data_IF_333519282492
#
_entry.id   IF_333519282492
#
_cell.length_a   1.000
_cell.length_b   1.000
_cell.length_c   1.000
_cell.angle_alpha   90.00
_cell.angle_beta   90.00
_cell.angle_gamma   90.00
#
_symmetry.space_group_name_H-M   'P 1'
#
loop_
_entity.id
_entity.type
_entity.pdbx_description
1 polymer ?
#
# COMPACT_ATOMS: atom_id res chain seq x y z
N UNK A 1 -2.22 -23.28 28.72
CA UNK A 1 -1.97 -23.50 26.75
C UNK A 1 -2.21 -22.18 26.44
N UNK A 2 -1.63 -22.08 25.44
CA UNK A 2 -1.29 -20.60 25.12
C UNK A 2 -1.47 -20.41 23.74
N UNK A 3 -2.71 -19.98 23.80
CA UNK A 3 -3.57 -19.04 22.19
C UNK A 3 -2.98 -18.09 21.76
N UNK A 4 -2.49 -17.37 20.43
CA UNK A 4 -2.22 -16.14 20.00
C UNK A 4 -3.78 -15.71 18.82
N UNK A 5 -4.15 -14.55 19.11
CA UNK A 5 -4.31 -14.01 17.90
C UNK A 5 -4.19 -14.39 16.50
N UNK A 6 -4.93 -14.75 15.18
CA UNK A 6 -4.53 -15.20 14.06
C UNK A 6 -5.00 -14.56 12.89
N UNK A 7 -6.19 -13.73 13.84
CA UNK A 7 -6.90 -12.90 12.89
C UNK A 7 -7.63 -11.82 13.89
N UNK A 8 -8.78 -10.77 13.21
CA UNK A 8 -9.67 -10.09 14.40
C UNK A 8 -10.13 -10.65 15.11
N UNK A 9 -10.92 -9.92 16.01
CA UNK A 9 -12.41 -10.51 16.33
C UNK A 9 -13.54 -9.68 15.91
N UNK A 10 -14.42 -10.40 15.05
CA UNK A 10 -15.26 -9.70 14.41
C UNK A 10 -16.46 -10.20 15.00
N UNK A 11 -17.48 -9.45 15.64
CA UNK A 11 -18.74 -9.13 15.67
C UNK A 11 -19.54 -9.12 14.81
N UNK A 12 -20.43 -10.17 14.23
CA UNK A 12 -21.14 -10.72 13.05
C UNK A 12 -22.55 -11.05 13.52
N UNK A 13 -23.44 -10.13 12.99
CA UNK A 13 -25.05 -10.07 13.23
C UNK A 13 -25.25 -10.46 11.69
N UNK A 14 -26.50 -11.31 11.90
CA UNK A 14 -27.38 -11.77 10.70
C UNK A 14 -28.56 -10.88 11.02
N UNK A 15 -29.05 -10.14 10.22
CA UNK A 15 -30.42 -9.80 10.17
C UNK A 15 -31.47 -11.17 9.47
N UNK A 16 -31.50 -11.50 8.69
CA UNK A 16 -31.68 -12.13 7.81
C UNK A 16 -31.29 -12.89 7.14
N UNK A 17 -32.14 -14.35 6.76
CA UNK A 17 -31.51 -15.51 6.17
C UNK A 17 -30.81 -16.59 6.66
N UNK A 18 -29.83 -17.38 6.41
CA UNK A 18 -28.83 -18.23 6.81
C UNK A 18 -27.24 -17.79 6.69
N UNK A 19 -26.28 -17.91 7.33
CA UNK A 19 -25.06 -17.81 6.58
C UNK A 19 -24.57 -19.19 6.52
N UNK A 20 -23.89 -19.86 5.13
CA UNK A 20 -23.86 -21.16 4.66
C UNK A 20 -21.89 -21.20 4.64
N UNK A 21 -21.33 -19.89 4.91
CA UNK A 21 -19.73 -20.14 4.73
C UNK A 21 -19.73 -18.35 5.07
N UNK A 22 -18.28 -18.31 6.08
CA UNK A 22 -17.50 -17.03 6.05
C UNK A 22 -16.03 -17.23 6.16
N UNK A 23 -15.62 -16.47 5.32
CA UNK A 23 -14.19 -16.49 5.32
C UNK A 23 -13.28 -15.41 6.10
N UNK A 24 -12.93 -15.67 7.51
CA UNK A 24 -12.36 -15.11 8.46
C UNK A 24 -10.48 -14.80 8.07
N UNK A 25 -10.42 -13.11 7.73
CA UNK A 25 -8.93 -12.82 7.54
C UNK A 25 -8.15 -13.39 8.60
N UNK A 26 -6.79 -14.01 8.24
CA UNK A 26 -5.78 -14.36 8.95
C UNK A 26 -4.34 -13.68 8.51
N UNK A 27 -3.47 -13.29 9.35
CA UNK A 27 -1.76 -12.72 8.78
C UNK A 27 -0.82 -14.19 8.70
N UNK A 28 -1.14 -15.04 9.41
CA UNK A 28 0.03 -16.04 9.50
C UNK A 28 0.27 -16.56 8.81
N UNK A 29 1.36 -16.90 7.82
CA UNK A 29 2.16 -17.68 6.84
C UNK A 29 2.64 -19.18 6.82
N UNK A 30 1.39 -19.68 5.98
CA UNK A 30 1.47 -21.16 5.74
C UNK A 30 2.47 -21.93 5.13
N UNK A 31 3.09 -21.18 4.23
CA UNK A 31 4.18 -21.09 2.89
C UNK A 31 5.40 -21.28 3.67
N UNK A 32 6.13 -21.05 4.95
CA UNK A 32 7.16 -21.60 5.71
C UNK A 32 6.94 -22.37 7.09
N UNK A 33 5.78 -22.87 7.29
CA UNK A 33 5.10 -23.86 7.98
C UNK A 33 3.96 -23.98 7.77
N UNK A 34 3.55 -25.02 6.89
CA UNK A 34 2.12 -25.98 6.85
C UNK A 34 1.39 -26.43 7.78
N UNK A 35 2.29 -27.02 8.61
CA UNK A 35 1.47 -27.54 9.96
C UNK A 35 0.72 -26.85 11.03
N UNK A 36 1.11 -25.15 10.90
CA UNK A 36 0.44 -24.81 11.38
C UNK A 36 -1.10 -24.51 11.13
N UNK A 37 -1.82 -25.13 10.04
CA UNK A 37 -2.94 -25.15 9.84
C UNK A 37 -3.83 -25.85 10.74
N UNK A 38 -3.38 -27.01 11.31
CA UNK A 38 -3.78 -27.78 12.51
C UNK A 38 -4.07 -27.22 13.70
N UNK A 39 -2.78 -26.35 14.22
CA UNK A 39 -2.84 -25.42 15.18
C UNK A 39 -4.25 -24.23 15.45
N UNK A 40 -4.53 -23.69 13.72
CA UNK A 40 -5.51 -22.76 14.02
C UNK A 40 -6.90 -23.23 14.37
N UNK A 41 -7.90 -22.60 15.26
CA UNK A 41 -9.24 -22.49 15.93
C UNK A 41 -9.76 -21.35 16.03
N UNK A 42 -11.32 -22.05 15.59
CA UNK A 42 -12.06 -20.65 15.68
C UNK A 42 -12.47 -20.31 17.08
N UNK A 43 -12.42 -19.05 17.58
CA UNK A 43 -12.74 -18.47 18.90
C UNK A 43 -13.76 -18.02 18.94
N UNK A 44 -15.10 -18.86 19.61
CA UNK A 44 -16.21 -18.01 19.72
C UNK A 44 -16.97 -17.67 21.21
N UNK A 45 -17.14 -16.37 21.59
CA UNK A 45 -17.32 -15.29 22.59
C UNK A 45 -18.48 -15.62 22.77
N UNK A 46 -19.11 -16.45 24.08
CA UNK A 46 -20.33 -16.12 24.03
C UNK A 46 -20.80 -15.97 25.49
N UNK A 47 -21.71 -15.95 25.95
CA UNK A 47 -22.87 -15.12 26.80
C UNK A 47 -22.07 -15.59 28.50
N UNK A 48 -21.36 -17.49 28.12
CA UNK A 48 -21.53 -17.88 29.65
C UNK A 48 -19.93 -18.19 29.12
N UNK A 49 -19.04 -17.72 28.18
CA UNK A 49 -17.82 -17.89 28.30
C UNK A 49 -17.04 -18.17 27.06
N UNK A 50 -16.31 -19.15 26.79
CA UNK A 50 -15.64 -19.08 25.38
C UNK A 50 -15.76 -20.99 24.65
N UNK A 51 -16.11 -20.79 23.62
CA UNK A 51 -16.15 -22.18 23.08
C UNK A 51 -15.22 -22.15 21.68
N UNK A 52 -14.40 -23.13 21.32
CA UNK A 52 -13.29 -23.25 20.41
C UNK A 52 -14.15 -24.37 19.10
N UNK A 53 -14.02 -23.75 17.97
CA UNK A 53 -14.60 -24.85 16.96
C UNK A 53 -13.14 -25.13 15.83
N UNK A 54 -13.20 -26.31 15.50
CA UNK A 54 -12.53 -26.61 14.54
C UNK A 54 -12.06 -25.95 13.07
N UNK A 55 -11.24 -25.62 12.43
CA UNK A 55 -11.30 -24.66 11.27
C UNK A 55 -11.23 -25.89 10.01
N UNK A 56 -13.03 -25.65 8.86
CA UNK A 56 -12.90 -26.41 7.85
C UNK A 56 -11.86 -26.90 6.58
N UNK A 57 -11.39 -25.15 6.47
CA UNK A 57 -10.29 -25.24 4.98
C UNK A 57 -9.63 -23.76 6.04
N UNK A 58 -8.04 -23.86 5.35
CA UNK A 58 -7.46 -22.64 5.63
C UNK A 58 -6.71 -22.55 4.22
N UNK A 59 -7.07 -21.17 3.49
CA UNK A 59 -6.48 -20.94 2.75
C UNK A 59 -5.41 -20.05 2.82
N UNK A 60 -4.62 -19.21 2.37
CA UNK A 60 -3.24 -18.55 1.68
C UNK A 60 -3.98 -17.22 3.65
N UNK A 61 -4.63 -16.55 3.18
CA UNK A 61 -5.39 -15.74 3.69
C UNK A 61 -6.64 -15.47 4.64
N UNK A 62 -7.22 -16.96 4.74
CA UNK A 62 -8.52 -16.63 5.35
C UNK A 62 -8.68 -18.11 5.89
N UNK A 63 -8.94 -18.07 7.24
CA UNK A 63 -9.81 -19.48 7.55
C UNK A 63 -11.49 -19.43 7.05
N UNK A 64 -12.12 -20.86 6.61
CA UNK A 64 -12.95 -21.07 6.10
C UNK A 64 -13.58 -21.61 7.02
N UNK A 65 -15.60 -21.13 7.77
CA UNK A 65 -15.97 -21.59 8.39
C UNK A 65 -17.56 -21.78 7.93
N UNK A 66 -17.95 -23.12 8.08
CA UNK A 66 -19.30 -23.60 7.48
C UNK A 66 -20.09 -23.18 8.38
N UNK A 67 -21.49 -23.15 8.27
CA UNK A 67 -22.64 -22.83 8.80
C UNK A 67 -22.16 -21.89 10.13
N UNK A 68 -21.78 -21.09 10.40
CA UNK A 68 -21.09 -20.16 11.96
C UNK A 68 -22.24 -20.29 12.45
N UNK A 69 -22.08 -20.35 14.06
CA UNK A 69 -22.52 -19.81 15.21
C UNK A 69 -22.49 -17.86 14.77
N UNK A 70 -23.84 -16.77 15.42
CA UNK A 70 -23.76 -15.43 15.66
C UNK A 70 -23.22 -15.77 16.95
N UNK A 71 -22.05 -15.00 17.24
CA UNK A 71 -21.28 -15.00 18.51
C UNK A 71 -20.30 -14.08 17.78
N UNK A 72 -19.27 -13.53 18.91
CA UNK A 72 -18.47 -12.61 18.60
C UNK A 72 -17.12 -13.62 18.35
N UNK A 73 -16.64 -13.80 17.27
CA UNK A 73 -15.55 -14.62 16.51
C UNK A 73 -14.51 -14.20 15.93
N UNK A 74 -13.12 -15.06 16.38
CA UNK A 74 -11.91 -14.63 15.99
C UNK A 74 -10.89 -16.18 15.79
N UNK A 75 -10.15 -15.67 14.82
CA UNK A 75 -9.37 -17.07 14.63
C UNK A 75 -8.12 -16.90 15.38
N UNK A 76 -7.42 -17.87 16.12
CA UNK A 76 -6.57 -17.85 17.24
C UNK A 76 -6.05 -19.39 16.69
N UNK A 77 -4.90 -18.88 17.04
CA UNK A 77 -3.32 -20.01 16.88
C UNK A 77 -3.32 -20.86 18.58
N UNK A 78 -3.07 -22.16 18.45
CA UNK A 78 -2.36 -22.93 19.26
C UNK A 78 -1.16 -23.02 19.36
N UNK A 79 -0.11 -22.47 19.86
CA UNK A 79 1.17 -22.15 20.02
C UNK A 79 1.74 -23.15 21.20
N UNK A 80 2.49 -24.05 20.80
CA UNK A 80 3.77 -24.85 20.95
C UNK A 80 5.23 -24.24 21.17
N UNK A 81 4.91 -23.31 20.41
CA UNK A 81 6.38 -22.04 20.45
C UNK A 81 6.13 -21.23 19.29
N UNK A 82 6.42 -19.75 19.97
CA UNK A 82 6.46 -18.57 19.27
C UNK A 82 6.74 -18.34 18.14
N UNK A 83 7.47 -19.31 17.06
CA UNK A 83 7.92 -18.87 15.83
C UNK A 83 7.11 -19.28 14.67
N UNK A 84 6.38 -18.02 14.66
CA UNK A 84 5.41 -17.92 13.58
C UNK A 84 5.72 -16.79 12.62
N UNK A 85 5.91 -17.01 10.87
CA UNK A 85 6.04 -15.88 10.20
C UNK A 85 4.49 -15.57 9.95
N UNK A 86 4.40 -13.82 9.93
CA UNK A 86 3.47 -13.60 10.05
C UNK A 86 3.31 -12.62 8.33
N UNK A 87 2.31 -12.33 7.71
CA UNK A 87 2.15 -11.32 6.58
C UNK A 87 2.25 -9.90 6.99
N UNK A 88 3.08 -9.17 6.61
CA UNK A 88 2.59 -7.49 7.09
C UNK A 88 2.65 -6.81 6.42
N UNK A 89 1.72 -5.54 6.75
CA UNK A 89 1.49 -3.87 6.43
C UNK A 89 2.57 -2.70 7.07
N UNK A 90 2.97 -2.13 5.91
CA UNK A 90 3.37 -0.85 5.85
C UNK A 90 2.88 0.07 5.38
N UNK A 91 2.55 1.13 6.21
CA UNK A 91 1.70 2.46 6.23
C UNK A 91 2.66 3.67 6.18
N UNK A 92 2.87 4.47 5.14
CA UNK A 92 3.88 5.31 5.26
C UNK A 92 2.70 6.86 5.59
N UNK A 93 3.02 7.37 6.41
CA UNK A 93 2.37 8.72 6.27
C UNK A 93 3.21 9.74 6.29
N UNK A 94 3.24 10.85 5.98
CA UNK A 94 3.79 12.27 5.76
C UNK A 94 3.34 13.91 6.23
N UNK A 95 3.79 14.05 6.84
CA UNK A 95 3.43 15.78 7.77
C UNK A 95 4.28 16.81 7.45
N UNK A 96 4.65 17.62 6.39
CA UNK A 96 4.98 18.81 6.12
C UNK A 96 4.94 19.68 6.93
N UNK A 97 6.07 20.22 7.59
CA UNK A 97 5.85 21.27 8.44
C UNK A 97 7.16 22.38 8.34
N UNK A 98 6.80 23.63 7.58
CA UNK A 98 7.43 24.91 6.87
C UNK A 98 9.02 24.12 6.09
N UNK A 99 10.33 23.10 6.93
CA UNK A 99 11.50 23.45 6.08
C UNK A 99 11.66 21.71 6.13
N UNK A 100 10.52 21.09 7.25
CA UNK A 100 10.71 19.52 7.84
C UNK A 100 9.79 18.93 7.52
N UNK A 101 9.79 18.02 7.38
CA UNK A 101 9.34 16.57 6.98
C UNK A 101 9.08 15.87 7.58
N UNK A 102 7.77 15.20 8.22
CA UNK A 102 7.92 14.22 9.44
C UNK A 102 7.16 12.99 9.27
N UNK A 103 8.28 12.03 9.03
CA UNK A 103 7.18 10.58 8.21
C UNK A 103 6.83 10.06 9.64
N UNK A 104 5.72 9.09 8.86
CA UNK A 104 5.42 8.22 9.96
C UNK A 104 5.68 6.67 9.64
N UNK A 105 6.37 6.13 9.75
CA UNK A 105 6.17 4.68 9.27
C UNK A 105 5.40 3.48 10.33
N UNK A 106 4.57 2.82 9.96
CA UNK A 106 3.53 2.04 10.51
C UNK A 106 3.91 0.36 10.40
N UNK A 107 4.35 -0.53 11.13
CA UNK A 107 4.63 -1.55 11.08
C UNK A 107 3.78 -2.54 11.81
N UNK A 108 2.95 -3.50 10.66
CA UNK A 108 2.27 -4.50 11.68
C UNK A 108 1.51 -5.24 11.36
N UNK A 109 1.38 -6.88 12.01
CA UNK A 109 0.86 -7.81 11.21
C UNK A 109 -0.34 -7.62 10.36
N UNK A 110 -0.68 -8.12 9.32
CA UNK A 110 -1.76 -7.93 8.24
C UNK A 110 -3.29 -7.87 8.79
N UNK A 111 -3.71 -6.67 9.28
CA UNK A 111 -5.14 -6.49 10.29
C UNK A 111 -5.68 -5.55 9.44
N UNK A 112 -7.18 -5.91 9.16
CA UNK A 112 -7.39 -5.15 8.81
C UNK A 112 -8.49 -3.81 9.80
N UNK A 113 -8.41 -3.84 11.11
CA UNK A 113 -8.75 -3.58 12.30
C UNK A 113 -7.52 -2.62 12.64
N UNK A 114 -6.20 -2.75 12.42
CA UNK A 114 -4.98 -1.48 12.65
C UNK A 114 -5.25 -0.58 11.41
N UNK A 115 -5.01 -1.30 9.85
CA UNK A 115 -4.87 -0.52 9.10
C UNK A 115 -5.95 0.49 9.63
N UNK A 116 -7.44 0.11 9.72
CA UNK A 116 -8.69 1.25 10.01
C UNK A 116 -8.33 2.30 11.11
N UNK A 117 -7.37 1.93 11.91
CA UNK A 117 -7.08 2.57 13.35
C UNK A 117 -5.92 3.77 12.88
N UNK A 118 -4.57 3.08 11.89
CA UNK A 118 -4.15 4.11 11.68
C UNK A 118 -4.78 5.16 10.66
N UNK A 119 -5.69 4.83 9.86
CA UNK A 119 -5.91 5.73 8.85
C UNK A 119 -6.81 7.04 9.94
N UNK A 120 -7.71 6.45 10.82
CA UNK A 120 -8.39 7.39 11.51
C UNK A 120 -7.48 8.31 12.35
N UNK A 121 -6.48 7.29 12.88
CA UNK A 121 -5.20 8.43 13.63
C UNK A 121 -4.75 9.37 12.83
N UNK A 122 -4.43 9.46 11.47
CA UNK A 122 -3.33 10.36 10.86
C UNK A 122 -4.79 11.32 10.21
N UNK A 123 -6.14 10.80 10.22
CA UNK A 123 -7.08 11.38 9.85
C UNK A 123 -7.15 12.54 10.54
N UNK A 124 -6.83 12.57 11.93
CA UNK A 124 -6.91 13.90 13.06
C UNK A 124 -5.90 14.65 12.88
N UNK A 125 -4.59 14.30 12.24
CA UNK A 125 -3.54 14.64 12.61
C UNK A 125 -3.29 15.49 10.73
N UNK A 126 -3.76 15.52 9.93
CA UNK A 126 -4.06 15.80 8.36
C UNK A 126 -2.44 15.67 7.70
N UNK A 127 -2.25 14.34 8.09
CA UNK A 127 -0.82 13.73 7.64
C UNK A 127 -1.30 13.23 6.21
N UNK A 128 -0.64 13.33 5.17
CA UNK A 128 -0.96 12.56 3.87
C UNK A 128 -0.27 11.35 3.73
N UNK A 129 -1.31 9.98 3.25
CA UNK A 129 -0.71 8.65 3.24
C UNK A 129 -0.08 9.02 1.79
N UNK A 130 1.17 7.80 2.25
CA UNK A 130 2.03 7.78 0.97
C UNK A 130 1.86 6.19 0.49
N UNK A 131 1.57 6.04 -0.74
CA UNK A 131 1.44 4.37 -1.69
C UNK A 131 3.10 3.79 -1.45
N UNK A 132 2.97 3.03 -0.24
CA UNK A 132 4.64 2.29 -0.98
C UNK A 132 4.78 1.07 -0.71
N UNK A 133 5.29 0.23 -1.56
CA UNK A 133 5.21 -1.24 -1.46
C UNK A 133 5.51 -1.96 -0.06
N UNK A 134 4.24 -3.13 -0.10
CA UNK A 134 4.22 -3.76 0.73
C UNK A 134 5.69 -4.86 0.62
N UNK A 135 5.82 -5.29 1.65
CA UNK A 135 7.18 -6.51 2.26
C UNK A 135 6.48 -7.70 1.31
N UNK A 136 7.53 -8.08 0.19
CA UNK A 136 7.65 -9.52 0.11
C UNK A 136 7.19 -10.63 0.56
N UNK A 137 7.86 -10.82 1.40
CA UNK A 137 8.13 -11.87 2.60
C UNK A 137 7.46 -11.82 3.53
N UNK A 138 7.02 -12.84 3.95
CA UNK A 138 6.51 -12.40 5.57
C UNK A 138 7.66 -12.71 6.87
N UNK A 139 7.15 -12.12 7.72
CA UNK A 139 8.31 -11.85 8.76
C UNK A 139 7.95 -12.55 10.12
N UNK A 140 8.88 -12.88 10.93
CA UNK A 140 8.79 -13.44 12.50
C UNK A 140 8.42 -12.75 12.96
N UNK A 141 7.00 -13.29 13.61
CA UNK A 141 6.49 -12.54 14.76
C UNK A 141 6.82 -12.23 16.04
N UNK A 142 7.26 -11.02 16.80
CA UNK A 142 8.30 -10.86 17.52
C UNK A 142 9.27 -10.29 17.33
N UNK A 143 10.07 -10.19 15.82
CA UNK A 143 10.53 -9.49 16.04
C UNK A 143 10.97 -8.12 15.92
N UNK A 144 12.30 -7.80 15.50
CA UNK A 144 12.51 -6.20 15.86
C UNK A 144 13.50 -5.77 14.75
N UNK A 145 12.42 -4.57 14.21
CA UNK A 145 13.45 -3.54 13.14
C UNK A 145 13.72 -2.21 13.55
N UNK A 146 14.54 -1.90 12.63
CA UNK A 146 15.21 -0.62 12.54
C UNK A 146 14.60 0.72 11.33
N UNK A 147 14.60 1.40 11.42
CA UNK A 147 14.14 2.49 10.48
C UNK A 147 15.42 2.82 10.29
N UNK A 148 16.11 3.21 8.46
CA UNK A 148 17.55 4.14 8.67
C UNK A 148 16.77 5.18 7.52
N UNK A 149 17.03 6.56 7.53
CA UNK A 149 16.92 7.35 6.50
C UNK A 149 18.09 8.03 6.55
N UNK A 150 18.88 8.12 5.66
CA UNK A 150 20.28 8.53 5.56
C UNK A 150 20.31 10.36 5.88
N UNK A 151 19.05 11.32 5.83
CA UNK A 151 19.12 12.61 6.05
C UNK A 151 18.32 12.40 7.30
N UNK A 152 17.75 11.76 7.98
CA UNK A 152 16.87 11.98 9.28
C UNK A 152 18.14 12.84 10.46
N UNK A 153 17.49 13.94 11.13
CA UNK A 153 18.04 14.34 12.63
C UNK A 153 17.14 13.02 13.33
N UNK A 154 16.60 12.37 13.28
CA UNK A 154 15.82 11.98 14.60
C UNK A 154 14.82 10.81 14.22
N UNK A 155 15.26 9.70 14.64
CA UNK A 155 13.78 8.85 14.40
C UNK A 155 13.56 8.20 15.95
N UNK A 156 12.39 7.69 16.40
CA UNK A 156 12.01 7.83 17.79
C UNK A 156 10.52 6.70 17.38
N UNK A 157 10.52 5.75 17.70
CA UNK A 157 11.63 5.05 18.18
C UNK A 157 12.86 4.36 17.65
N UNK A 158 14.27 3.90 18.20
CA UNK A 158 15.01 3.56 16.91
C UNK A 158 14.74 2.06 16.73
N UNK A 159 14.11 1.31 17.38
CA UNK A 159 13.39 0.03 17.03
C UNK A 159 11.98 -0.16 17.30
N UNK A 160 11.55 -0.87 16.75
CA UNK A 160 9.75 -1.33 16.70
C UNK A 160 10.18 -2.81 16.92
N UNK A 161 9.03 -3.63 17.74
CA UNK A 161 9.06 -5.08 17.46
C UNK A 161 7.58 -5.46 16.70
N UNK A 162 7.45 -6.60 15.97
CA UNK A 162 6.70 -7.06 15.38
C UNK A 162 5.94 -7.27 16.18
N UNK A 163 4.62 -7.11 16.55
CA UNK A 163 3.99 -7.71 17.73
C UNK A 163 2.12 -7.75 17.36
N UNK A 164 1.37 -8.25 17.48
CA UNK A 164 -0.22 -7.97 17.58
C UNK A 164 -0.59 -7.19 18.55
N UNK A 165 -1.56 -6.26 18.67
CA UNK A 165 -2.18 -5.01 19.22
C UNK A 165 -3.36 -5.04 18.49
N UNK A 166 -4.29 -4.89 20.02
CA UNK A 166 -5.62 -4.35 20.24
C UNK A 166 -5.64 -3.15 19.43
N UNK A 167 -4.67 -2.02 19.67
CA UNK A 167 -4.90 -0.59 19.59
C UNK A 167 -3.64 -0.33 18.64
N UNK A 168 -3.61 0.87 18.45
CA UNK A 168 -2.57 1.77 17.56
C UNK A 168 -1.52 1.01 17.51
N UNK A 169 -1.24 0.81 16.05
CA UNK A 169 0.33 -0.47 16.02
C UNK A 169 1.40 0.63 16.48
N UNK A 170 2.61 -0.05 16.47
CA UNK A 170 4.21 0.45 16.59
C UNK A 170 4.09 1.11 15.59
N UNK A 171 5.10 2.28 15.06
CA UNK A 171 5.32 3.04 14.10
C UNK A 171 6.40 3.64 14.52
N UNK A 172 7.88 4.08 13.19
CA UNK A 172 8.82 4.68 13.37
C UNK A 172 8.39 6.40 12.96
N UNK A 173 8.51 7.49 13.78
CA UNK A 173 8.55 8.63 13.55
C UNK A 173 9.89 9.42 13.38
N UNK A 174 9.64 9.93 12.03
CA UNK A 174 11.81 10.43 11.71
C UNK A 174 11.25 12.12 12.03
N UNK A 175 12.39 13.18 11.95
CA UNK A 175 12.38 13.97 11.17
C UNK A 175 13.29 14.43 10.43
N UNK A 176 12.94 14.95 9.16
CA UNK A 176 14.35 14.99 7.91
C UNK A 176 14.26 16.55 7.65
N UNK A 177 15.18 17.06 7.09
CA UNK A 177 14.84 18.46 6.17
C UNK A 177 14.94 18.41 4.84
N UNK A 178 14.11 19.07 4.77
CA UNK A 178 13.66 18.92 3.18
C UNK A 178 14.65 19.87 2.74
N UNK A 179 15.73 18.89 1.46
CA UNK A 179 16.57 19.11 1.03
C UNK A 179 16.35 19.46 -0.31
N UNK A 180 15.03 19.31 -0.89
CA UNK A 180 14.50 18.84 -2.31
C UNK A 180 15.29 17.17 -3.11
N UNK A 181 15.59 16.87 -2.71
CA UNK A 181 16.15 15.48 -2.90
C UNK A 181 15.20 14.04 -3.01
N UNK A 182 15.19 12.86 -3.33
CA UNK A 182 14.24 11.64 -2.70
C UNK A 182 15.01 11.35 -1.33
N UNK A 183 13.40 10.74 -1.00
CA UNK A 183 13.97 10.38 0.52
C UNK A 183 13.95 8.68 0.28
N UNK A 184 15.34 8.08 0.47
CA UNK A 184 15.54 6.59 0.52
C UNK A 184 15.05 6.30 2.32
N UNK A 185 13.99 5.04 2.30
CA UNK A 185 13.87 4.59 3.36
C UNK A 185 14.25 2.83 3.16
N UNK A 186 15.01 2.40 4.79
CA UNK A 186 15.24 1.04 4.48
C UNK A 186 14.63 0.87 6.11
N UNK A 187 14.09 -0.27 6.13
CA UNK A 187 13.55 -1.17 6.91
C UNK A 187 14.83 -2.48 7.09
N UNK A 188 15.10 -2.38 8.63
CA UNK A 188 16.39 -3.52 8.57
C UNK A 188 15.77 -4.34 9.59
N UNK A 189 15.97 -6.09 9.35
CA UNK A 189 15.48 -6.99 10.35
C UNK A 189 16.72 -7.07 11.53
N UNK A 190 16.97 -8.05 12.80
CA UNK A 190 17.70 -8.11 13.51
C UNK A 190 18.88 -8.68 13.37
N UNK A 191 19.03 -9.29 12.44
CA UNK A 191 20.04 -9.79 11.46
C UNK A 191 20.68 -9.20 10.56
N UNK A 192 20.09 -7.33 10.57
CA UNK A 192 20.66 -6.56 10.02
C UNK A 192 20.79 -6.76 8.27
N UNK A 193 20.28 -7.34 7.87
CA UNK A 193 19.25 -7.60 6.20
C UNK A 193 18.48 -6.57 6.00
N UNK A 194 18.05 -5.76 4.79
CA UNK A 194 17.35 -5.57 4.57
C UNK A 194 16.26 -5.78 4.02
N UNK A 195 15.13 -6.14 5.14
CA UNK A 195 13.59 -6.34 5.25
C UNK A 195 12.80 -5.37 4.33
N UNK A 196 13.47 -3.90 4.12
CA UNK A 196 12.29 -3.43 2.75
C UNK A 196 13.26 -2.01 2.97
N UNK A 197 13.24 -1.63 0.90
CA UNK A 197 13.13 -0.35 1.04
C UNK A 197 12.28 0.57 0.15
N UNK A 198 11.98 1.53 0.16
CA UNK A 198 11.33 2.56 -0.95
C UNK A 198 12.19 4.17 -1.10
N UNK A 199 11.99 4.53 -2.25
CA UNK A 199 12.81 5.11 -2.01
C UNK A 199 11.22 6.57 -2.55
N UNK A 200 11.18 7.43 -1.47
CA UNK A 200 9.92 8.54 -1.70
C UNK A 200 10.40 9.41 -2.53
N UNK A 201 9.80 9.70 -3.83
CA UNK A 201 10.00 10.81 -4.15
C UNK A 201 9.43 12.14 -3.61
N UNK A 202 10.88 13.19 -3.97
CA UNK A 202 10.44 14.88 -3.54
C UNK A 202 8.69 15.48 -4.19
N UNK A 203 8.56 15.06 -5.14
CA UNK A 203 7.39 15.45 -5.51
C UNK A 203 6.17 14.90 -4.90
N UNK A 204 6.12 14.07 -4.07
CA UNK A 204 5.46 13.79 -3.22
C UNK A 204 4.77 14.25 -2.21
N UNK A 205 5.89 15.01 -1.64
CA UNK A 205 5.79 15.70 -0.68
C UNK A 205 5.91 17.48 -0.54
N UNK A 206 6.31 17.74 -1.93
CA UNK A 206 6.28 19.32 -2.12
C UNK A 206 5.13 19.60 -2.93
N UNK A 207 4.38 20.04 -2.35
CA UNK A 207 3.09 21.11 -2.22
C UNK A 207 3.73 22.65 -2.98
N UNK A 208 3.78 22.78 -3.79
CA UNK A 208 4.87 24.02 -4.27
C UNK A 208 3.86 25.21 -3.71
N UNK A 209 4.33 25.85 -2.44
CA UNK A 209 3.98 27.08 -1.86
C UNK A 209 4.72 28.14 -2.36
N UNK A 210 5.97 28.07 -3.24
CA UNK A 210 5.94 29.21 -3.91
C UNK A 210 5.12 29.80 -5.09
N UNK A 211 4.01 30.37 -4.24
CA UNK A 211 2.73 31.43 -5.57
C UNK A 211 2.13 32.41 -4.66
N UNK A 212 3.25 32.89 -3.58
CA UNK A 212 2.41 34.33 -3.44
C UNK A 212 3.13 35.08 -2.67
N UNK A 213 3.90 35.73 -3.46
CA UNK A 213 4.47 37.21 -3.21
C UNK A 213 5.73 37.94 -4.16
N UNK A 214 4.81 38.67 -5.09
CA UNK A 214 5.14 39.87 -5.29
C UNK A 214 6.12 39.97 -6.61
N UNK A 215 5.70 40.66 -7.57
CA UNK A 215 5.89 42.24 -8.19
C UNK A 215 4.97 42.54 -9.57
N UNK A 216 4.31 43.70 -9.53
CA UNK A 216 4.21 44.15 -10.80
C UNK A 216 5.36 44.84 -11.61
N UNK A 217 5.65 44.18 -12.66
CA UNK A 217 6.21 45.07 -13.46
C UNK A 217 6.40 44.30 -14.68
N UNK A 218 6.13 45.31 -16.03
CA UNK A 218 5.70 44.46 -17.57
C UNK A 218 6.90 44.43 -18.05
N UNK A 219 7.05 43.59 -19.15
CA UNK A 219 7.92 42.99 -20.00
C UNK A 219 8.08 41.59 -21.07
N UNK A 220 7.39 42.00 -21.88
CA UNK A 220 7.40 40.72 -22.92
C UNK A 220 7.95 39.07 -22.79
N UNK A 221 7.53 38.38 -23.59
CA UNK A 221 7.57 36.73 -23.31
C UNK A 221 8.66 36.11 -23.72
N UNK A 222 9.30 35.35 -23.03
CA UNK A 222 10.02 34.07 -23.47
C UNK A 222 9.14 33.15 -23.22
N UNK A 223 8.83 32.10 -24.18
CA UNK A 223 8.38 30.95 -24.34
C UNK A 223 9.35 29.68 -23.44
N UNK A 224 8.61 29.28 -22.42
CA UNK A 224 9.43 28.14 -22.20
C UNK A 224 8.87 27.69 -20.78
N UNK A 225 7.68 27.71 -20.82
CA UNK A 225 6.79 27.07 -19.57
C UNK A 225 5.68 26.11 -19.87
N UNK A 226 5.98 25.07 -20.52
CA UNK A 226 5.18 23.84 -20.14
C UNK A 226 5.50 22.77 -19.95
N UNK A 227 6.99 22.40 -19.13
CA UNK A 227 6.98 21.16 -19.20
C UNK A 227 6.85 20.51 -17.73
N UNK A 228 6.14 21.06 -16.72
CA UNK A 228 5.62 20.77 -15.47
C UNK A 228 4.23 19.78 -15.49
N UNK A 229 3.65 19.92 -16.97
CA UNK A 229 2.04 19.74 -16.77
C UNK A 229 2.01 18.03 -16.45
N UNK A 230 2.40 17.49 -17.72
CA UNK A 230 2.28 15.99 -18.20
C UNK A 230 2.20 14.78 -17.58
N UNK A 231 3.38 14.87 -16.78
CA UNK A 231 3.95 14.16 -15.57
C UNK A 231 3.21 14.27 -14.42
N UNK A 232 2.86 15.58 -13.68
CA UNK A 232 1.49 16.16 -12.71
C UNK A 232 0.24 15.37 -12.96
N UNK A 233 -0.60 15.36 -14.33
CA UNK A 233 -1.64 15.54 -14.89
C UNK A 233 -1.90 13.88 -14.51
N UNK A 234 -0.60 13.12 -14.98
CA UNK A 234 -0.74 11.29 -14.54
C UNK A 234 -0.71 11.39 -13.31
N UNK A 235 -0.10 11.52 -12.65
CA UNK A 235 0.10 11.39 -11.00
C UNK A 235 -1.42 11.73 -10.33
N UNK A 236 -1.81 12.56 -10.70
CA UNK A 236 -3.49 13.05 -10.23
C UNK A 236 -4.11 12.57 -10.66
N UNK A 237 -4.69 11.51 -12.11
CA UNK A 237 -5.29 10.85 -12.19
C UNK A 237 -4.91 9.40 -12.11
N UNK A 238 -3.72 8.97 -11.43
CA UNK A 238 -3.36 7.72 -11.10
C UNK A 238 -4.55 6.62 -10.40
N UNK A 239 -5.14 7.03 -9.47
CA UNK A 239 -6.07 6.31 -8.62
C UNK A 239 -7.42 6.17 -9.05
N UNK A 240 -7.67 7.11 -10.05
CA UNK A 240 -9.02 6.83 -10.47
C UNK A 240 -8.44 6.25 -12.24
N UNK A 241 -7.36 6.50 -13.14
CA UNK A 241 -6.65 5.30 -13.64
C UNK A 241 -7.05 4.11 -13.15
N UNK A 242 -6.42 3.38 -12.16
CA UNK A 242 -6.36 2.01 -11.66
C UNK A 242 -7.82 1.73 -11.21
N UNK A 243 -8.78 2.73 -11.03
CA UNK A 243 -9.92 2.69 -10.36
C UNK A 243 -11.28 2.10 -12.06
N UNK A 244 -11.31 2.77 -12.78
CA UNK A 244 -11.71 3.12 -13.95
C UNK A 244 -11.00 2.27 -15.27
N UNK A 245 -9.81 2.05 -15.29
CA UNK A 245 -9.30 1.33 -16.82
C UNK A 245 -9.20 -0.15 -16.81
N UNK A 246 -10.23 -0.19 -17.84
CA UNK A 246 -10.79 -1.80 -18.22
C UNK A 246 -9.59 -2.47 -19.24
N UNK A 247 -9.54 -3.50 -18.52
CA UNK A 247 -8.63 -4.56 -19.21
C UNK A 247 -8.49 -5.02 -20.19
N UNK A 248 -8.60 -4.60 -21.36
CA UNK A 248 -8.90 -4.39 -23.16
C UNK A 248 -8.00 -3.21 -22.92
N UNK A 249 -8.48 -2.04 -22.75
CA UNK A 249 -7.31 -1.24 -22.59
C UNK A 249 -6.31 -1.16 -22.38
N UNK A 250 -6.51 -1.18 -21.06
CA UNK A 250 -4.42 -2.02 -20.34
C UNK A 250 -3.99 -2.72 -21.22
N UNK A 251 -4.52 -3.85 -21.55
CA UNK A 251 -3.54 -4.65 -22.68
C UNK A 251 -3.30 -3.68 -24.10
N UNK A 252 -4.28 -3.25 -24.77
CA UNK A 252 -3.49 -2.35 -25.62
C UNK A 252 -2.63 -1.11 -25.69
N UNK A 253 -2.78 -0.35 -24.32
CA UNK A 253 -1.73 0.53 -23.65
C UNK A 253 -0.52 -0.28 -23.33
N UNK A 254 -0.76 -1.75 -22.87
CA UNK A 254 0.79 -1.95 -22.64
C UNK A 254 1.51 -2.50 -23.97
N UNK A 255 0.66 -2.76 -24.93
CA UNK A 255 1.47 -2.94 -26.31
C UNK A 255 1.61 -2.02 -27.02
N UNK A 256 0.35 -0.89 -27.02
CA UNK A 256 0.95 0.42 -27.58
C UNK A 256 2.83 1.38 -26.93
N UNK A 257 2.89 0.86 -25.33
CA UNK A 257 3.95 1.35 -24.82
C UNK A 257 5.11 0.72 -24.98
N UNK A 258 4.93 -0.32 -25.49
CA UNK A 258 6.10 -1.67 -26.13
C UNK A 258 6.45 -1.11 -27.50
N UNK A 259 5.16 -0.55 -28.22
CA UNK A 259 5.30 0.08 -29.38
C UNK A 259 6.34 0.88 -29.80
N UNK A 260 6.20 2.20 -29.00
CA UNK A 260 6.89 3.59 -28.89
C UNK A 260 8.11 3.65 -27.73
N UNK A 261 8.45 2.03 -27.99
CA UNK A 261 10.04 1.95 -27.10
C UNK A 261 9.63 2.63 -25.47
N UNK A 262 8.46 2.85 -24.65
CA UNK A 262 8.21 3.47 -23.55
C UNK A 262 8.66 1.89 -22.67
N UNK A 263 8.39 0.74 -23.09
CA UNK A 263 9.23 -0.19 -22.20
C UNK A 263 9.50 -1.53 -23.10
N UNK A 264 10.29 -1.74 -22.48
CA UNK A 264 10.89 -3.39 -23.13
C UNK A 264 10.46 -4.85 -23.28
N UNK A 265 10.75 -5.52 -23.90
CA UNK A 265 10.00 -6.87 -23.88
C UNK A 265 10.23 -7.35 -22.77
N UNK A 266 11.42 -7.26 -21.81
CA UNK A 266 10.69 -8.22 -20.43
C UNK A 266 10.00 -7.29 -19.18
N UNK A 267 10.47 -5.79 -19.35
CA UNK A 267 8.90 -5.07 -18.38
C UNK A 267 7.35 -5.27 -19.01
N UNK A 268 7.32 -5.72 -20.56
CA UNK A 268 5.95 -6.20 -20.92
C UNK A 268 5.84 -7.44 -20.44
N UNK A 269 6.58 -8.67 -20.38
CA UNK A 269 6.17 -9.91 -20.12
C UNK A 269 6.10 -10.15 -18.58
N UNK A 270 6.88 -9.21 -17.57
CA UNK A 270 6.31 -8.94 -16.18
C UNK A 270 5.12 -8.60 -16.02
N UNK A 271 4.77 -7.32 -16.65
CA UNK A 271 3.17 -7.22 -16.62
C UNK A 271 1.99 -8.19 -17.18
N UNK A 272 2.31 -8.71 -18.12
CA UNK A 272 1.24 -9.32 -18.46
C UNK A 272 0.93 -10.53 -17.54
N UNK A 273 2.04 -11.46 -17.28
CA UNK A 273 1.76 -12.16 -15.59
C UNK A 273 1.06 -11.66 -14.94
N UNK A 274 0.48 -10.52 -14.46
CA UNK A 274 -0.05 -10.19 -13.81
C UNK A 274 -1.77 -10.14 -13.86
N UNK A 275 -2.53 -11.05 -13.16
CA UNK A 275 -4.13 -11.20 -13.46
C UNK A 275 -4.68 -10.14 -12.79
N UNK A 276 -4.76 -9.91 -11.70
CA UNK A 276 -5.29 -8.53 -10.94
C UNK A 276 -5.36 -7.35 -11.50
N UNK A 277 -6.78 -6.44 -12.28
CA UNK A 277 -6.61 -5.42 -13.39
C UNK A 277 -6.05 -4.17 -12.53
N UNK A 278 -6.26 -3.73 -11.44
CA UNK A 278 -5.98 -3.10 -10.78
C UNK A 278 -4.67 -2.69 -10.41
N UNK A 279 -3.74 -4.17 -10.35
CA UNK A 279 -2.51 -4.33 -10.27
C UNK A 279 -1.83 -3.90 -11.05
N UNK A 280 -2.73 -4.55 -12.01
CA UNK A 280 -1.92 -4.55 -13.43
C UNK A 280 -1.70 -3.00 -14.06
N UNK A 281 -2.85 -2.23 -14.18
CA UNK A 281 -3.46 -0.97 -13.76
C UNK A 281 -1.86 -0.01 -13.73
N UNK A 282 -1.85 -0.13 -12.53
CA UNK A 282 -0.95 0.17 -10.95
C UNK A 282 0.54 -0.26 -11.64
N UNK A 283 0.85 -1.05 -11.72
CA UNK A 283 2.43 -1.29 -12.57
C UNK A 283 2.59 -0.67 -13.76
N UNK A 284 1.89 -0.85 -14.57
CA UNK A 284 1.89 0.36 -16.14
C UNK A 284 2.24 1.58 -15.59
N UNK A 285 0.76 2.36 -14.63
CA UNK A 285 1.17 3.58 -14.59
C UNK A 285 2.26 4.42 -14.14
N UNK A 286 2.88 3.51 -13.07
CA UNK A 286 4.18 3.49 -12.10
C UNK A 286 5.08 3.77 -12.81
N UNK A 287 5.32 2.34 -13.98
CA UNK A 287 6.31 2.12 -14.75
C UNK A 287 6.95 3.49 -15.80
N UNK A 288 5.84 4.00 -16.29
CA UNK A 288 5.44 5.24 -17.02
C UNK A 288 5.80 6.26 -15.67
N UNK A 289 5.76 6.64 -14.94
CA UNK A 289 6.04 7.41 -14.22
C UNK A 289 7.14 7.74 -13.62
N UNK A 290 8.13 6.86 -13.91
CA UNK A 290 9.04 6.74 -13.67
C UNK A 290 10.65 6.99 -14.86
N UNK A 291 10.05 6.43 -16.00
CA UNK A 291 10.55 6.84 -17.41
C UNK A 291 10.76 8.31 -17.35
N UNK A 292 9.70 9.17 -16.89
CA UNK A 292 10.02 10.71 -17.22
C UNK A 292 8.77 10.99 -17.88
N UNK A 293 8.14 12.36 -18.17
CA UNK A 293 7.95 13.14 -18.76
C UNK A 293 7.24 12.90 -19.85
N UNK A 294 8.48 12.83 -20.46
CA UNK A 294 8.09 12.21 -22.33
C UNK A 294 7.32 11.01 -22.08
N UNK A 295 8.01 9.89 -21.41
CA UNK A 295 6.84 8.57 -21.78
C UNK A 295 5.48 8.86 -20.61
N UNK A 296 4.90 9.67 -19.90
CA UNK A 296 3.93 10.40 -19.23
C UNK A 296 3.09 11.22 -20.59
N UNK A 297 4.02 11.71 -21.56
CA UNK A 297 3.09 12.62 -22.59
C UNK A 297 2.77 10.98 -23.51
N UNK A 298 3.61 10.56 -24.14
CA UNK A 298 3.59 9.41 -24.78
C UNK A 298 2.24 8.29 -24.06
N UNK A 299 2.16 7.61 -22.91
CA UNK A 299 1.09 7.30 -22.40
C UNK A 299 -0.06 8.34 -22.71
N UNK A 300 -0.13 9.12 -22.04
CA UNK A 300 -1.80 10.09 -22.00
C UNK A 300 -2.18 9.84 -23.42
N UNK A 301 -1.49 10.49 -24.35
CA UNK A 301 -1.90 10.70 -25.97
C UNK A 301 -2.05 9.27 -26.12
N UNK A 302 -1.71 7.66 -26.11
CA UNK A 302 -1.55 6.69 -26.48
C UNK A 302 -3.06 6.15 -25.66
N UNK A 303 -3.30 6.76 -24.60
CA UNK A 303 -4.90 6.88 -23.31
C UNK A 303 -6.05 7.46 -24.23
N UNK A 304 -5.77 8.42 -24.84
CA UNK A 304 -6.88 9.55 -25.89
C UNK A 304 -7.01 8.81 -27.00
N UNK A 305 -5.82 8.33 -27.60
CA UNK A 305 -6.44 7.16 -29.08
C UNK A 305 -7.44 6.41 -28.40
N UNK A 306 -7.00 5.20 -27.43
CA UNK A 306 -7.51 3.85 -26.53
C UNK A 306 -9.02 4.29 -26.68
N UNK A 307 -8.82 4.97 -25.22
CA UNK A 307 -10.68 5.41 -24.87
C UNK A 307 -10.94 7.20 -24.40
N UNK A 308 -11.18 7.52 -25.42
CA UNK A 308 -11.49 9.32 -25.65
C UNK A 308 -12.42 9.35 -23.95
N UNK A 309 -12.87 8.56 -23.93
CA UNK A 309 -14.45 8.43 -22.81
C UNK A 309 -13.81 8.59 -21.44
N UNK A 310 -12.82 7.98 -21.18
CA UNK A 310 -12.06 7.51 -20.09
C UNK A 310 -10.98 9.24 -19.91
N UNK A 311 -10.43 9.38 -20.98
CA UNK A 311 -9.58 10.83 -20.86
C UNK A 311 -10.30 11.97 -20.47
N UNK A 312 -11.53 12.17 -20.80
CA UNK A 312 -12.91 12.78 -20.55
C UNK A 312 -13.01 12.69 -19.13
N UNK A 313 -13.59 11.25 -18.38
CA UNK A 313 -13.36 11.41 -17.25
C UNK A 313 -12.09 11.69 -16.26
N UNK A 314 -11.07 11.22 -16.59
CA UNK A 314 -9.80 11.67 -15.94
C UNK A 314 -9.51 12.93 -16.19
N UNK A 315 -10.09 13.93 -16.54
CA UNK A 315 -9.57 15.49 -16.91
C UNK A 315 -8.73 15.30 -17.56
N UNK A 316 -8.07 14.28 -18.51
CA UNK A 316 -6.82 14.25 -19.19
C UNK A 316 -6.42 15.49 -20.16
N UNK A 317 -5.94 16.16 -20.32
CA UNK A 317 -5.59 17.31 -21.51
C UNK A 317 -4.57 16.72 -22.46
N UNK A 318 -4.84 16.06 -23.62
CA UNK A 318 -4.13 15.51 -24.48
C UNK A 318 -2.83 16.71 -24.87
N UNK A 319 -2.06 16.53 -24.90
CA UNK A 319 -0.79 17.07 -25.52
C UNK A 319 -1.46 17.17 -27.22
N UNK A 320 -1.50 17.74 -27.76
CA UNK A 320 -1.73 17.65 -29.10
C UNK A 320 -0.61 17.56 -30.01
N UNK A 321 0.30 16.02 -29.58
CA UNK A 321 1.56 15.87 -30.90
C UNK A 321 0.97 14.42 -31.04
N UNK A 322 0.60 14.33 -32.28
CA UNK A 322 -0.10 12.40 -33.17
C UNK A 322 1.46 12.04 -32.88
N UNK A 323 1.19 10.35 -32.87
CA UNK A 323 2.29 9.15 -32.24
C UNK A 323 3.05 9.15 -33.46
#
# INVERSE_FOLDING_TARGET
MQYIQGGPLLDITMELGELEEVHLPHCVCLGTNPSLRNEMKILHVEEHGVSLEEVHEVTRFHAKILHPKFSAISLILRLLSWNVDVHCELMLYLTVKKQTLIPRLYLFPSNPGQIQAVEQQEKSQGSSRILISRPERSFKLNSSFRLNIPRSTAINPQKIQLIHRDTTPSFFRAVVKMTGIDIEMKLFSDDERIAWREIVPTDEYITDTRSTSAVLGAGRPAESSLTGSTKQQLRSVRTEFVKRVSRPVLNELLDGLLQHTVINQEEMESVKVIAERAEKARVIIDMVLRKGTESCSRMINLLGELDQCLCSQLQIKSVGVPT
#
